data_IF_334807842662
#
_entry.id   IF_334807842662
#
_cell.length_a   1.000
_cell.length_b   1.000
_cell.length_c   1.000
_cell.angle_alpha   90.00
_cell.angle_beta   90.00
_cell.angle_gamma   90.00
#
_symmetry.space_group_name_H-M   'P 1'
#
loop_
_entity.id
_entity.type
_entity.pdbx_description
1 polymer ?
#
# COMPACT_ATOMS: atom_id res chain seq x y z
N UNK A 1 -6.85 17.38 18.52
CA UNK A 1 -5.83 18.00 17.44
C UNK A 1 -4.56 18.18 17.54
N UNK A 2 -3.55 18.07 18.70
CA UNK A 2 -2.36 18.05 18.25
C UNK A 2 -2.02 16.40 17.56
N UNK A 3 -2.63 15.66 18.15
CA UNK A 3 -2.34 14.05 17.57
C UNK A 3 -2.66 13.60 16.50
N UNK A 4 -3.55 14.38 15.55
CA UNK A 4 -4.11 14.46 14.51
C UNK A 4 -3.09 15.14 13.34
N UNK A 5 -2.61 16.38 13.70
CA UNK A 5 -1.69 16.83 13.17
C UNK A 5 -0.51 15.84 13.02
N UNK A 6 0.50 15.28 14.64
CA UNK A 6 1.41 14.67 14.39
C UNK A 6 1.40 13.59 13.42
N UNK A 7 0.13 12.74 12.96
CA UNK A 7 -0.53 11.64 12.13
C UNK A 7 0.18 12.30 10.75
N UNK A 8 -0.75 13.50 10.63
CA UNK A 8 -0.62 13.64 9.24
C UNK A 8 0.90 14.25 9.01
N UNK A 9 2.01 14.87 9.83
CA UNK A 9 3.09 15.27 9.57
C UNK A 9 4.29 13.87 9.19
N UNK A 10 3.46 12.90 10.47
CA UNK A 10 4.21 11.93 9.95
C UNK A 10 4.12 10.73 8.47
N UNK A 11 2.62 11.01 8.57
CA UNK A 11 2.35 10.03 7.10
C UNK A 11 3.01 11.27 5.68
N UNK A 12 3.16 12.13 5.76
CA UNK A 12 3.62 12.86 5.00
C UNK A 12 5.30 12.76 4.56
N UNK A 13 5.84 12.97 6.17
CA UNK A 13 7.14 12.76 5.86
C UNK A 13 7.73 11.41 5.55
N UNK A 14 6.72 10.17 5.55
CA UNK A 14 7.14 8.77 5.33
C UNK A 14 6.64 8.10 3.94
N UNK A 15 6.31 9.33 3.35
CA UNK A 15 5.85 9.39 1.95
C UNK A 15 6.96 9.23 1.24
N UNK A 16 7.53 10.85 1.61
CA UNK A 16 8.65 11.10 0.99
C UNK A 16 9.86 10.41 1.53
N UNK A 17 10.41 9.94 2.45
CA UNK A 17 11.01 9.06 3.02
C UNK A 17 11.20 7.49 2.20
N UNK A 18 9.98 7.24 1.65
CA UNK A 18 10.00 6.05 0.90
C UNK A 18 9.98 6.17 -0.56
N UNK A 19 9.28 7.26 -0.69
CA UNK A 19 9.65 7.54 -2.20
C UNK A 19 11.17 7.65 -2.58
N UNK A 20 11.65 8.50 -1.68
CA UNK A 20 13.17 8.93 -1.72
C UNK A 20 14.12 7.30 -1.93
N UNK A 21 14.06 6.77 -1.03
CA UNK A 21 14.50 5.24 -0.87
C UNK A 21 14.55 4.51 -2.16
N UNK A 22 12.83 4.14 -2.31
CA UNK A 22 13.20 3.32 -3.62
C UNK A 22 13.20 4.23 -4.98
N UNK A 23 13.27 5.27 -4.77
CA UNK A 23 13.46 6.11 -6.29
C UNK A 23 15.12 6.46 -6.38
N UNK A 24 15.99 6.11 -4.98
CA UNK A 24 17.33 6.14 -4.79
C UNK A 24 17.98 4.81 -5.66
N UNK A 25 17.53 4.21 -4.91
CA UNK A 25 17.52 2.38 -4.95
C UNK A 25 17.16 1.83 -6.42
N UNK A 26 18.72 1.39 -7.07
CA UNK A 26 18.47 0.39 -8.17
C UNK A 26 17.08 -1.01 -7.99
N UNK A 27 15.91 -0.97 -8.63
CA UNK A 27 14.66 -1.56 -8.49
C UNK A 27 15.03 -2.35 -9.45
N UNK A 28 15.09 -3.66 -9.28
CA UNK A 28 14.73 -4.82 -10.48
C UNK A 28 13.47 -6.07 -10.30
N UNK A 29 12.89 -6.09 -11.12
CA UNK A 29 11.76 -7.29 -10.61
C UNK A 29 11.39 -8.07 -11.64
N UNK A 30 11.71 -9.20 -11.25
CA UNK A 30 11.65 -10.84 -12.22
C UNK A 30 10.26 -11.09 -12.43
N UNK A 31 10.15 -11.87 -13.53
CA UNK A 31 8.64 -11.60 -13.98
C UNK A 31 7.69 -10.58 -14.45
N UNK A 32 7.74 -9.25 -14.21
CA UNK A 32 7.54 -8.08 -14.75
C UNK A 32 6.59 -8.35 -15.59
N UNK A 33 6.44 -8.66 -16.59
CA UNK A 33 6.07 -9.10 -17.87
C UNK A 33 4.36 -9.98 -17.46
N UNK A 34 4.61 -10.97 -16.17
CA UNK A 34 3.21 -11.59 -16.21
C UNK A 34 2.37 -10.66 -15.31
N UNK A 35 2.93 -9.65 -14.39
CA UNK A 35 2.12 -9.09 -13.50
C UNK A 35 1.57 -7.87 -14.57
N UNK A 36 2.26 -6.99 -15.68
CA UNK A 36 1.63 -6.26 -16.34
C UNK A 36 0.76 -7.16 -17.63
N UNK A 37 0.97 -8.26 -17.91
CA UNK A 37 -0.25 -9.09 -18.76
C UNK A 37 -1.69 -8.69 -17.89
N UNK A 38 -1.36 -9.41 -16.80
CA UNK A 38 -2.85 -9.39 -16.18
C UNK A 38 -3.23 -8.33 -15.71
N UNK A 39 -2.43 -6.99 -15.37
CA UNK A 39 -2.78 -6.03 -15.16
C UNK A 39 -3.85 -5.52 -16.19
N UNK A 40 -2.70 -5.60 -17.66
CA UNK A 40 -3.44 -5.09 -19.03
C UNK A 40 -4.92 -6.17 -19.14
N UNK A 41 -4.68 -7.36 -18.67
CA UNK A 41 -6.45 -8.49 -18.68
C UNK A 41 -7.76 -7.53 -18.20
N UNK A 42 -7.16 -6.36 -17.19
CA UNK A 42 -8.56 -5.81 -17.15
C UNK A 42 -9.30 -7.59 -15.76
N UNK A 43 -8.63 -8.20 -15.76
CA UNK A 43 -10.04 -9.39 -14.57
C UNK A 43 -9.19 -8.65 -13.11
N UNK A 44 -10.12 -8.81 -12.23
CA UNK A 44 -9.96 -9.05 -10.74
C UNK A 44 -8.42 -9.74 -10.37
N UNK A 45 -7.75 -9.44 -9.52
CA UNK A 45 -6.31 -9.94 -9.07
C UNK A 45 -6.34 -9.79 -7.85
N UNK A 46 -6.18 -11.10 -6.92
CA UNK A 46 -5.31 -10.72 -5.67
C UNK A 46 -3.77 -10.99 -5.61
N UNK A 47 -3.87 -9.49 -5.45
CA UNK A 47 -2.06 -10.45 -4.96
C UNK A 47 -1.90 -10.47 -3.53
N UNK A 48 -0.79 -11.47 -3.47
CA UNK A 48 -0.48 -12.55 -2.24
C UNK A 48 1.10 -11.71 -1.86
N UNK A 49 1.61 -11.24 -0.76
CA UNK A 49 2.62 -10.83 -0.67
C UNK A 49 3.17 -11.18 0.87
N UNK A 50 4.52 -11.58 0.84
CA UNK A 50 5.38 -11.88 2.41
C UNK A 50 4.81 -10.51 3.13
N UNK A 51 4.59 -10.80 4.36
CA UNK A 51 4.44 -9.68 5.46
C UNK A 51 5.66 -8.45 5.74
N UNK A 52 6.74 -8.99 5.44
CA UNK A 52 8.29 -8.51 5.61
C UNK A 52 8.75 -7.96 4.14
N UNK A 53 7.81 -8.20 3.64
CA UNK A 53 7.69 -8.11 1.98
C UNK A 53 6.63 -6.60 1.14
N UNK A 54 6.25 -5.81 2.31
CA UNK A 54 4.65 -5.83 2.15
C UNK A 54 4.97 -4.46 1.01
N UNK A 55 5.95 -3.69 1.62
CA UNK A 55 5.90 -2.31 1.44
C UNK A 55 6.72 -2.19 -0.06
N UNK A 56 7.56 -2.70 -0.60
CA UNK A 56 7.86 -2.64 -1.83
C UNK A 56 7.10 -2.66 -3.08
N UNK A 57 6.49 -3.96 -3.00
CA UNK A 57 5.35 -4.34 -4.36
C UNK A 57 4.29 -3.11 -3.83
N UNK A 58 3.82 -2.89 -3.16
CA UNK A 58 2.58 -1.84 -2.87
C UNK A 58 3.12 -0.51 -3.49
N UNK A 59 4.59 -0.13 -3.32
CA UNK A 59 5.05 1.02 -3.49
C UNK A 59 5.17 0.73 -5.25
N UNK A 60 5.71 0.18 -5.65
CA UNK A 60 5.43 -0.27 -7.10
C UNK A 60 4.61 -0.65 -8.27
N UNK A 61 3.61 -1.34 -7.49
CA UNK A 61 2.81 -1.76 -8.47
C UNK A 61 1.72 -0.35 -8.28
N UNK A 62 1.16 0.34 -7.08
CA UNK A 62 0.46 1.88 -7.51
C UNK A 62 0.94 2.44 -8.37
N UNK A 63 2.01 1.80 -9.50
CA UNK A 63 2.33 3.18 -10.35
C UNK A 63 2.01 2.19 -11.86
N UNK A 64 1.00 1.31 -11.48
CA UNK A 64 0.58 0.65 -12.91
C UNK A 64 -0.72 0.05 -12.86
N UNK A 65 -1.69 0.42 -11.85
CA UNK A 65 -2.88 -0.07 -11.69
C UNK A 65 -3.65 0.69 -9.99
N UNK A 66 -4.17 0.56 -9.63
CA UNK A 66 -5.19 1.33 -8.68
C UNK A 66 -5.26 -0.04 -7.84
N UNK A 67 -4.75 0.34 -6.27
CA UNK A 67 -4.74 -0.88 -5.75
C UNK A 67 -5.76 -0.73 -4.17
N UNK A 68 -6.27 -2.16 -4.13
CA UNK A 68 -6.78 -1.92 -2.84
C UNK A 68 -6.42 -2.82 -1.58
N UNK A 69 -6.96 -2.43 -0.15
CA UNK A 69 -5.90 -3.11 0.41
C UNK A 69 -6.73 -3.23 1.84
N UNK A 70 -6.76 -4.91 1.97
CA UNK A 70 -7.82 -5.55 3.19
C UNK A 70 -6.97 -4.64 4.50
N UNK A 71 -8.07 -4.07 5.40
CA UNK A 71 -7.05 -3.63 6.70
C UNK A 71 -8.35 -4.17 7.93
N UNK A 72 -7.67 -4.61 9.41
CA UNK A 72 -8.54 -4.81 10.00
C UNK A 72 -9.14 -3.34 11.03
N UNK A 73 -9.76 -3.46 11.98
CA UNK A 73 -10.61 -2.29 12.55
C UNK A 73 -9.52 -2.10 13.97
N UNK A 74 -8.26 -3.08 13.80
CA UNK A 74 -7.36 -2.79 14.84
C UNK A 74 -6.72 -1.83 14.68
N UNK A 75 -6.30 -0.45 16.13
CA UNK A 75 -4.96 0.93 15.98
C UNK A 75 -4.35 0.64 14.93
N UNK A 76 -3.52 -0.39 15.32
CA UNK A 76 -2.18 -0.38 13.98
C UNK A 76 -2.76 -0.25 12.61
N UNK A 77 -3.66 -1.45 12.30
CA UNK A 77 -3.94 -1.24 11.04
C UNK A 77 -4.73 -0.17 10.73
N UNK A 78 -5.71 0.41 11.38
CA UNK A 78 -6.01 1.82 11.41
C UNK A 78 -5.02 3.21 10.93
N UNK A 79 -3.65 3.15 11.59
CA UNK A 79 -3.16 4.14 10.66
C UNK A 79 -2.53 3.26 9.41
N UNK A 80 -2.09 2.30 9.31
CA UNK A 80 -1.64 2.03 8.01
C UNK A 80 -2.66 2.34 7.01
N UNK A 81 -3.70 2.23 7.30
CA UNK A 81 -5.28 2.40 6.60
C UNK A 81 -4.64 3.92 6.13
N UNK A 82 -4.99 4.89 7.44
CA UNK A 82 -4.63 6.06 6.84
C UNK A 82 -3.30 6.53 5.86
N UNK A 83 -2.31 5.86 6.29
CA UNK A 83 -1.21 5.97 4.98
C UNK A 83 -1.60 5.96 3.81
N UNK A 84 -2.13 4.62 3.92
CA UNK A 84 -2.11 4.10 2.27
C UNK A 84 -3.51 4.84 1.70
N UNK A 85 -4.73 5.36 2.27
CA UNK A 85 -5.45 5.76 1.73
C UNK A 85 -5.61 7.60 1.27
N UNK A 86 -3.80 8.00 1.83
CA UNK A 86 -3.18 9.36 1.34
C UNK A 86 -2.42 8.85 0.09
N UNK A 87 -1.95 7.23 0.07
CA UNK A 87 -0.89 6.97 -1.30
C UNK A 87 -1.94 6.53 -1.83
N UNK A 88 -3.37 7.23 -2.13
CA UNK A 88 -4.40 6.73 -3.24
C UNK A 88 -5.08 5.55 -3.17
N UNK A 89 -4.63 4.58 -2.57
CA UNK A 89 -5.14 3.13 -2.20
C UNK A 89 -6.79 3.17 -1.88
N UNK A 90 -7.50 2.18 -2.31
CA UNK A 90 -8.34 2.09 -1.84
C UNK A 90 -8.53 1.15 -0.28
N UNK A 91 -9.36 1.28 0.90
CA UNK A 91 -9.57 0.17 1.47
C UNK A 91 -10.57 -0.56 1.61
N UNK A 92 -10.26 -1.98 2.03
CA UNK A 92 -11.83 -2.59 2.28
C UNK A 92 -11.25 -3.11 3.59
N UNK A 93 -12.43 -3.12 4.28
CA UNK A 93 -12.49 -3.28 5.65
C UNK A 93 -12.71 -4.63 6.24
N UNK A 94 -12.54 -5.24 6.87
CA UNK A 94 -11.88 -6.39 7.60
C UNK A 94 -12.11 -6.79 8.84
N UNK A 95 -13.32 -7.70 9.29
CA UNK A 95 -13.16 -7.98 10.99
C UNK A 95 -14.32 -7.24 11.19
N UNK A 96 -15.34 -7.57 11.16
CA UNK A 96 -16.43 -6.92 12.28
C UNK A 96 -16.21 -8.16 13.31
N UNK A 97 -16.33 -6.83 14.68
CA UNK A 97 -16.61 -8.29 15.56
C UNK A 97 -18.44 -8.77 15.69
N UNK A 98 -18.83 -8.85 14.90
CA UNK A 98 -20.06 -10.23 14.64
C UNK A 98 -19.46 -11.34 13.72
N UNK A 99 -18.99 -11.99 14.38
CA UNK A 99 -19.02 -13.48 14.10
C UNK A 99 -19.92 -14.10 15.08
#
# INVERSE_FOLDING_TARGET
MKTELKAFLLSLIGRWIFQLLFFLNKVSVMGEENLLKLIKSGKPIMLCVWHGRLLFPSWYIRHHTTLHIISSRHADSELLAHILRRWGYGLIRGSTNKG
#
